data_IF_595696579132
#
_entry.id   IF_595696579132
#
_cell.length_a   1.000
_cell.length_b   1.000
_cell.length_c   1.000
_cell.angle_alpha   90.00
_cell.angle_beta   90.00
_cell.angle_gamma   90.00
#
_symmetry.space_group_name_H-M   'P 1'
#
loop_
_entity.id
_entity.type
_entity.pdbx_description
1 polymer ?
#
# COMPACT_ATOMS: atom_id res chain seq x y z
N UNK A 1 -102.73 23.97 -6.56
CA UNK A 1 -101.49 24.86 -6.45
C UNK A 1 -100.47 24.33 -5.47
N UNK A 2 -100.82 24.22 -4.11
CA UNK A 2 -99.95 24.24 -2.97
C UNK A 2 -98.61 22.76 -3.53
N UNK A 3 -99.24 21.78 -4.01
CA UNK A 3 -98.59 20.62 -4.43
C UNK A 3 -97.69 20.87 -5.59
N UNK A 4 -97.98 21.71 -6.20
CA UNK A 4 -97.03 22.01 -7.67
C UNK A 4 -95.36 22.90 -6.57
N UNK A 5 -96.02 23.66 -5.57
CA UNK A 5 -95.13 24.71 -4.86
C UNK A 5 -94.34 24.00 -4.07
N UNK A 6 -94.80 22.77 -3.25
CA UNK A 6 -93.83 21.92 -2.86
C UNK A 6 -93.00 20.84 -3.42
N UNK A 7 -93.75 20.58 -4.74
CA UNK A 7 -92.80 19.69 -5.48
C UNK A 7 -91.26 20.60 -6.23
N UNK A 8 -91.56 22.04 -6.80
CA UNK A 8 -90.99 22.89 -6.87
C UNK A 8 -89.79 23.07 -6.12
N UNK A 9 -90.24 23.01 -4.37
CA UNK A 9 -89.62 22.92 -3.48
C UNK A 9 -88.16 22.14 -2.97
N UNK A 10 -89.13 20.74 -3.08
CA UNK A 10 -87.66 19.80 -3.30
C UNK A 10 -86.87 19.79 -4.43
N UNK A 11 -87.45 19.95 -5.89
CA UNK A 11 -86.15 20.13 -6.76
C UNK A 11 -85.28 20.99 -6.14
N UNK A 12 -85.40 22.53 -6.17
CA UNK A 12 -84.56 23.10 -5.53
C UNK A 12 -83.79 22.22 -4.48
N UNK A 13 -84.09 21.98 -3.38
CA UNK A 13 -83.55 21.37 -2.19
C UNK A 13 -82.40 20.46 -2.47
N UNK A 14 -83.00 19.57 -3.74
CA UNK A 14 -82.29 18.79 -4.47
C UNK A 14 -80.94 19.20 -5.01
N UNK A 15 -81.18 20.49 -6.10
CA UNK A 15 -79.86 20.68 -6.72
C UNK A 15 -79.51 21.22 -5.54
N UNK A 16 -79.60 21.90 -4.71
CA UNK A 16 -78.77 22.36 -3.69
C UNK A 16 -78.04 21.66 -3.05
N UNK A 17 -78.26 20.54 -2.32
CA UNK A 17 -77.41 19.44 -1.85
C UNK A 17 -76.62 18.69 -2.96
N UNK A 18 -76.92 18.75 -4.32
CA UNK A 18 -76.07 18.24 -5.14
C UNK A 18 -74.98 18.84 -5.36
N UNK A 19 -75.66 20.88 -5.23
CA UNK A 19 -74.28 21.59 -5.85
C UNK A 19 -73.40 21.27 -4.62
N UNK A 20 -74.16 21.44 -3.46
CA UNK A 20 -72.96 21.41 -1.91
C UNK A 20 -71.98 19.88 -2.06
N UNK A 21 -72.41 19.28 -2.23
CA UNK A 21 -71.60 17.95 -2.24
C UNK A 21 -70.57 17.78 -3.44
N UNK A 22 -71.03 18.21 -4.69
CA UNK A 22 -69.99 18.68 -5.20
C UNK A 22 -68.85 19.64 -5.06
N UNK A 23 -69.35 20.90 -4.50
CA UNK A 23 -68.19 21.60 -4.38
C UNK A 23 -67.34 20.54 -2.86
N UNK A 24 -67.89 20.14 -1.96
CA UNK A 24 -67.18 19.45 -1.02
C UNK A 24 -66.20 18.59 -1.64
N UNK A 25 -66.73 18.01 -2.62
CA UNK A 25 -65.94 17.11 -3.58
C UNK A 25 -64.83 17.38 -3.94
N UNK A 26 -64.62 18.34 -5.06
CA UNK A 26 -63.99 19.16 -5.34
C UNK A 26 -62.92 20.13 -4.75
N UNK A 27 -63.64 20.28 -3.42
CA UNK A 27 -62.73 20.79 -2.50
C UNK A 27 -61.89 19.73 -1.88
N UNK A 28 -62.15 18.78 -1.06
CA UNK A 28 -61.44 17.78 -0.86
C UNK A 28 -60.53 17.27 -2.34
N UNK A 29 -60.77 17.19 -3.30
CA UNK A 29 -59.81 16.97 -4.32
C UNK A 29 -58.91 17.87 -4.43
N UNK A 30 -58.52 18.86 -4.45
CA UNK A 30 -57.90 20.08 -4.76
C UNK A 30 -57.31 19.72 -3.37
N UNK A 31 -57.37 19.62 -2.48
CA UNK A 31 -56.69 19.98 -0.87
C UNK A 31 -56.09 18.25 -1.09
N UNK A 32 -56.24 17.71 -1.22
CA UNK A 32 -55.55 16.05 -1.48
C UNK A 32 -54.52 16.41 -2.75
N UNK A 33 -54.69 16.88 -3.73
CA UNK A 33 -53.51 17.20 -4.74
C UNK A 33 -52.56 18.10 -4.37
N UNK A 34 -52.71 18.97 -3.43
CA UNK A 34 -52.05 20.40 -2.74
C UNK A 34 -51.26 19.74 -1.71
N UNK A 35 -51.79 18.61 -0.68
CA UNK A 35 -50.97 18.13 -0.15
C UNK A 35 -50.14 16.87 -0.74
N UNK A 36 -50.42 16.12 -1.87
CA UNK A 36 -49.72 15.22 -2.44
C UNK A 36 -48.28 16.06 -3.25
N UNK A 37 -48.61 17.25 -4.09
CA UNK A 37 -47.76 17.89 -4.67
C UNK A 37 -46.61 18.63 -3.22
N UNK A 38 -47.48 19.66 -2.31
CA UNK A 38 -46.36 19.67 -0.93
C UNK A 38 -45.46 18.06 -0.93
N UNK A 39 -45.92 17.18 -0.44
CA UNK A 39 -45.23 15.80 0.08
C UNK A 39 -44.47 15.48 -0.63
N UNK A 40 -44.52 15.39 -2.23
CA UNK A 40 -44.14 14.87 -3.38
C UNK A 40 -42.78 16.17 -3.33
N UNK A 41 -42.71 17.77 -3.27
CA UNK A 41 -42.21 18.62 -3.49
C UNK A 41 -41.45 18.30 -2.27
N UNK A 42 -41.21 18.51 -1.01
CA UNK A 42 -41.02 18.15 0.08
C UNK A 42 -39.53 17.05 -0.11
N UNK A 43 -40.28 15.80 -0.48
CA UNK A 43 -39.14 14.40 -0.03
C UNK A 43 -37.97 14.84 -1.73
N UNK A 44 -38.77 15.58 -2.78
CA UNK A 44 -37.60 15.35 -3.64
C UNK A 44 -36.50 16.66 -2.90
N UNK A 45 -37.17 17.69 -2.78
CA UNK A 45 -36.01 18.51 -1.62
C UNK A 45 -34.97 17.75 -1.42
N UNK A 46 -35.60 16.88 -0.15
CA UNK A 46 -34.80 16.23 1.08
C UNK A 46 -33.45 15.34 -0.09
N UNK A 47 -33.86 14.28 -1.18
CA UNK A 47 -33.76 13.40 -1.84
C UNK A 47 -32.54 14.67 -2.65
N UNK A 48 -32.54 15.26 -3.19
CA UNK A 48 -31.91 16.66 -3.85
C UNK A 48 -30.42 16.89 -2.86
N UNK A 49 -31.05 17.17 -1.88
CA UNK A 49 -30.12 17.54 -0.65
C UNK A 49 -29.03 16.47 -0.38
N UNK A 50 -29.71 15.62 -0.48
CA UNK A 50 -28.87 14.45 -0.14
C UNK A 50 -27.74 13.83 -0.86
N UNK A 51 -28.11 13.80 -2.29
CA UNK A 51 -27.01 13.38 -3.13
C UNK A 51 -26.31 14.98 -3.70
N UNK A 52 -26.74 16.12 -3.60
CA UNK A 52 -25.74 17.45 -3.58
C UNK A 52 -24.79 16.72 -2.01
N UNK A 53 -25.19 16.78 -1.37
CA UNK A 53 -24.42 16.25 -0.23
C UNK A 53 -23.26 14.71 -0.61
N UNK A 54 -24.03 14.12 -0.78
CA UNK A 54 -23.18 13.07 -1.55
C UNK A 54 -22.81 13.21 -2.89
N UNK A 55 -22.28 13.82 -3.61
CA UNK A 55 -21.67 14.54 -4.71
C UNK A 55 -20.39 15.27 -4.06
N UNK A 56 -20.72 16.11 -3.35
CA UNK A 56 -20.06 16.90 -2.51
C UNK A 56 -18.75 16.07 -2.08
N UNK A 57 -19.19 15.30 -1.23
CA UNK A 57 -18.46 13.81 0.00
C UNK A 57 -17.81 13.27 -1.43
N UNK A 58 -18.47 13.03 -2.30
CA UNK A 58 -17.52 12.19 -2.89
C UNK A 58 -16.11 12.81 -3.95
N UNK A 59 -16.59 14.07 -4.16
CA UNK A 59 -15.20 14.94 -5.09
C UNK A 59 -14.30 15.49 -3.97
N UNK A 60 -14.44 15.71 -2.58
CA UNK A 60 -13.87 15.90 -1.48
C UNK A 60 -12.99 14.06 -1.04
N UNK A 61 -13.16 13.26 -1.17
CA UNK A 61 -12.55 12.27 -1.13
C UNK A 61 -11.84 11.69 -2.20
N UNK A 62 -12.49 12.24 -3.77
CA UNK A 62 -11.57 11.62 -4.84
C UNK A 62 -9.90 12.51 -5.14
N UNK A 63 -9.94 13.81 -4.33
CA UNK A 63 -9.44 15.15 -4.01
C UNK A 63 -8.02 14.60 -2.94
N UNK A 64 -8.57 14.31 -1.79
CA UNK A 64 -7.82 13.44 -0.76
C UNK A 64 -7.20 12.11 -1.71
N UNK A 65 -7.76 11.25 -2.06
CA UNK A 65 -6.93 10.58 -3.10
C UNK A 65 -5.70 10.95 -3.64
N UNK A 66 -6.39 11.54 -4.98
CA UNK A 66 -5.27 12.12 -5.58
C UNK A 66 -4.37 12.97 -4.99
N UNK A 67 -4.52 13.91 -4.21
CA UNK A 67 -3.35 14.54 -3.08
C UNK A 67 -2.76 13.35 -2.50
N UNK A 68 -3.03 12.42 -2.08
CA UNK A 68 -2.44 11.19 -1.14
C UNK A 68 -1.78 10.36 -2.24
N UNK A 69 -2.44 10.05 -3.85
CA UNK A 69 -0.99 9.28 -4.72
C UNK A 69 -0.27 10.25 -5.14
N UNK A 70 -0.28 11.59 -5.32
CA UNK A 70 1.09 12.33 -5.57
C UNK A 70 1.86 12.76 -4.58
N UNK A 71 1.63 12.63 -2.82
CA UNK A 71 2.68 12.30 -2.06
C UNK A 71 3.31 11.36 -2.14
N UNK A 72 2.81 10.04 -2.36
CA UNK A 72 3.40 8.93 -2.52
C UNK A 72 3.78 8.51 -3.82
N UNK A 73 4.27 8.97 -5.12
CA UNK A 73 4.72 9.22 -5.51
C UNK A 73 5.88 10.46 -5.48
N UNK A 74 5.93 11.41 -5.23
CA UNK A 74 7.00 12.40 -4.64
C UNK A 74 8.02 11.45 -3.61
N UNK A 75 7.23 10.57 -2.68
CA UNK A 75 7.94 10.03 -1.52
C UNK A 75 8.83 8.75 -2.13
N UNK A 76 8.21 8.35 -3.09
CA UNK A 76 8.71 6.82 -4.15
C UNK A 76 10.09 7.69 -5.04
N UNK A 77 9.67 8.49 -5.52
CA UNK A 77 10.97 8.95 -6.27
C UNK A 77 11.90 10.02 -5.66
N UNK A 78 11.62 10.47 -4.15
CA UNK A 78 12.74 10.94 -3.43
C UNK A 78 13.65 9.62 -3.12
N UNK A 79 12.79 8.27 -2.60
CA UNK A 79 13.66 6.92 -2.09
C UNK A 79 14.40 6.66 -3.62
N UNK A 80 13.29 6.38 -4.53
CA UNK A 80 14.43 6.13 -5.55
C UNK A 80 16.03 6.78 -6.30
N UNK A 81 15.80 8.22 -6.17
CA UNK A 81 17.14 9.25 -6.11
C UNK A 81 17.68 9.22 -5.35
N UNK A 82 17.21 8.69 -3.91
CA UNK A 82 18.59 8.35 -2.52
C UNK A 82 19.24 7.09 -2.86
N UNK A 83 18.40 6.06 -3.63
CA UNK A 83 19.18 4.55 -3.51
C UNK A 83 20.01 5.10 -5.10
N UNK A 84 19.73 5.64 -6.31
CA UNK A 84 20.57 6.01 -7.22
C UNK A 84 21.95 6.48 -6.98
N UNK A 85 21.61 7.82 -5.78
CA UNK A 85 22.86 8.48 -5.03
C UNK A 85 24.08 7.60 -4.68
N UNK A 86 23.40 6.44 -4.01
CA UNK A 86 24.37 5.46 -2.76
C UNK A 86 24.71 4.50 -3.82
N UNK A 87 24.16 3.87 -5.13
CA UNK A 87 24.72 3.28 -6.11
C UNK A 87 25.85 3.76 -6.70
N UNK A 88 25.56 5.02 -7.24
CA UNK A 88 26.57 5.89 -7.95
C UNK A 88 28.08 6.09 -6.67
N UNK A 89 27.93 6.72 -5.30
CA UNK A 89 29.03 6.48 -4.20
C UNK A 89 29.32 5.42 -4.11
N UNK A 90 28.97 4.19 -4.37
CA UNK A 90 29.48 2.85 -4.12
C UNK A 90 30.30 2.69 -5.38
N UNK A 91 29.67 2.51 -6.69
CA UNK A 91 30.59 2.38 -7.82
C UNK A 91 31.53 3.12 -7.66
N UNK A 92 31.82 4.14 -7.17
CA UNK A 92 32.99 5.11 -7.51
C UNK A 92 33.85 4.70 -6.20
N UNK A 93 33.45 4.16 -5.17
CA UNK A 93 34.24 3.57 -4.35
C UNK A 93 35.00 1.99 -5.02
N UNK A 94 34.33 1.05 -5.69
CA UNK A 94 34.20 0.01 -5.88
C UNK A 94 35.91 0.52 -7.39
N UNK A 95 35.57 1.32 -8.48
CA UNK A 95 36.46 1.54 -9.00
C UNK A 95 37.60 2.10 -8.12
N UNK A 96 37.39 2.74 -7.07
CA UNK A 96 38.77 3.39 -6.72
C UNK A 96 39.79 2.29 -5.70
N UNK A 97 39.03 1.27 -5.00
CA UNK A 97 39.47 -0.09 -4.73
C UNK A 97 39.71 -1.00 -5.54
N UNK A 98 39.42 -0.99 -6.80
CA UNK A 98 40.09 -1.83 -8.39
C UNK A 98 41.43 -1.20 -8.11
N UNK A 99 41.19 0.35 -8.98
CA UNK A 99 42.50 1.09 -8.89
C UNK A 99 43.70 0.87 -8.32
N UNK A 100 43.46 0.97 -6.83
CA UNK A 100 44.34 0.84 -5.22
C UNK A 100 44.55 -0.53 -6.04
N UNK A 101 43.93 -1.56 -6.03
CA UNK A 101 44.75 -3.07 -6.38
C UNK A 101 45.67 -3.24 -7.16
N UNK A 102 44.88 -2.83 -8.13
CA UNK A 102 46.04 -2.59 -9.69
C UNK A 102 47.04 -2.07 -9.81
N UNK A 103 47.14 -1.09 -9.01
CA UNK A 103 48.72 0.16 -8.33
C UNK A 103 49.83 -1.34 -7.61
N UNK A 104 48.70 -2.46 -6.49
CA UNK A 104 49.64 -3.06 -5.74
C UNK A 104 50.31 -4.10 -6.10
N UNK A 105 49.54 -5.04 -7.58
CA UNK A 105 50.61 -6.01 -8.22
C UNK A 105 51.26 -4.87 -9.31
N UNK A 106 51.20 -3.96 -9.91
CA UNK A 106 52.26 -3.05 -10.77
C UNK A 106 53.77 -3.12 -9.64
N UNK A 107 53.32 -2.89 -8.61
CA UNK A 107 54.90 -2.60 -7.48
C UNK A 107 55.51 -3.64 -7.21
N UNK A 108 55.13 -5.08 -7.26
CA UNK A 108 55.89 -6.11 -7.18
C UNK A 108 56.56 -7.19 -8.42
N UNK A 109 56.63 -6.49 -9.22
CA UNK A 109 57.02 -7.24 -10.49
C UNK A 109 58.62 -7.04 -11.13
N UNK A 110 59.80 -6.88 -10.03
CA UNK A 110 61.02 -6.98 -10.44
C UNK A 110 61.40 -7.28 -9.06
N UNK A 111 61.53 -8.69 -8.42
CA UNK A 111 62.02 -9.30 -7.54
C UNK A 111 61.79 -10.81 -7.63
N UNK A 112 63.09 -11.45 -7.89
CA UNK A 112 63.17 -12.80 -8.62
C UNK A 112 62.07 -14.17 -7.82
N UNK A 113 61.92 -15.29 -9.00
CA UNK A 113 60.90 -16.09 -9.03
C UNK A 113 61.16 -16.49 -7.02
N UNK A 114 60.15 -16.61 -6.44
CA UNK A 114 60.14 -17.95 -5.91
C UNK A 114 59.27 -17.73 -4.48
N UNK A 115 58.22 -18.85 -4.37
CA UNK A 115 57.45 -19.01 -2.81
C UNK A 115 56.13 -18.88 -3.75
N UNK A 116 55.21 -19.80 -4.14
CA UNK A 116 53.76 -20.73 -3.06
C UNK A 116 53.75 -19.88 -1.98
N UNK A 117 52.90 -18.82 -1.95
CA UNK A 117 52.44 -18.13 -0.31
C UNK A 117 51.42 -19.25 -0.13
N UNK A 118 51.79 -20.18 0.82
CA UNK A 118 50.70 -20.58 1.45
C UNK A 118 50.13 -20.31 2.67
N UNK A 119 49.03 -19.71 2.52
CA UNK A 119 48.00 -19.11 3.37
C UNK A 119 48.41 -19.02 5.07
N UNK A 120 48.73 -17.68 5.35
CA UNK A 120 49.26 -17.23 6.74
C UNK A 120 47.84 -18.30 7.68
N UNK A 121 48.78 -19.03 8.51
CA UNK A 121 48.15 -19.57 9.80
C UNK A 121 46.74 -19.53 10.09
N UNK A 122 45.81 -19.48 9.32
CA UNK A 122 44.20 -19.63 9.64
C UNK A 122 43.79 -21.62 9.37
N UNK A 123 43.85 -22.15 10.40
CA UNK A 123 43.02 -23.50 10.45
C UNK A 123 41.91 -23.42 10.13
N UNK A 124 41.22 -24.01 8.98
CA UNK A 124 40.00 -24.67 8.49
C UNK A 124 38.93 -24.67 9.75
N UNK A 125 39.59 -25.18 10.78
CA UNK A 125 39.14 -25.43 12.28
C UNK A 125 39.29 -24.38 12.76
N UNK A 126 39.46 -23.70 12.76
CA UNK A 126 39.33 -21.75 12.88
C UNK A 126 38.09 -21.26 12.33
N UNK A 127 37.87 -21.34 11.28
CA UNK A 127 37.15 -20.86 10.31
C UNK A 127 35.48 -21.35 10.61
N UNK A 128 35.59 -22.56 10.75
CA UNK A 128 34.41 -23.63 11.13
C UNK A 128 33.97 -23.00 12.76
N UNK A 129 34.93 -23.24 13.61
CA UNK A 129 34.38 -22.69 14.59
C UNK A 129 34.01 -21.25 14.83
N UNK A 130 34.32 -19.96 14.17
CA UNK A 130 33.42 -18.83 14.21
C UNK A 130 32.28 -19.20 13.59
N UNK A 131 32.13 -19.84 12.73
CA UNK A 131 31.43 -20.38 11.29
C UNK A 131 29.89 -20.67 12.58
N UNK A 132 30.14 -22.31 13.03
CA UNK A 132 29.14 -22.26 14.24
C UNK A 132 29.02 -21.51 15.28
N UNK A 133 29.86 -20.86 16.00
CA UNK A 133 29.40 -20.31 17.24
C UNK A 133 28.50 -18.96 16.65
N UNK A 134 28.52 -18.31 15.46
CA UNK A 134 27.73 -17.34 14.68
C UNK A 134 26.41 -18.02 14.64
N UNK A 135 26.63 -18.90 13.77
CA UNK A 135 25.18 -20.08 14.02
C UNK A 135 24.13 -19.96 15.46
N UNK A 136 25.49 -20.31 16.60
CA UNK A 136 24.58 -20.40 17.78
C UNK A 136 23.97 -19.50 18.64
N UNK A 137 24.61 -18.70 18.15
CA UNK A 137 24.13 -16.92 18.44
C UNK A 137 22.70 -16.28 17.72
N UNK A 138 22.13 -17.25 16.71
CA UNK A 138 20.90 -16.67 16.70
C UNK A 138 19.95 -16.87 16.94
N UNK A 139 18.89 -15.90 17.50
CA UNK A 139 17.39 -16.48 18.00
C UNK A 139 16.86 -17.38 17.70
N UNK A 140 16.26 -18.46 18.62
CA UNK A 140 15.58 -19.18 17.98
C UNK A 140 14.30 -19.28 17.39
N UNK A 141 13.58 -17.84 17.63
CA UNK A 141 12.23 -17.58 16.87
C UNK A 141 12.14 -16.98 15.84
N UNK A 142 13.51 -16.96 14.94
CA UNK A 142 13.96 -16.14 13.79
C UNK A 142 12.61 -17.23 12.96
N UNK A 143 12.02 -16.59 11.55
CA UNK A 143 10.96 -17.11 10.56
C UNK A 143 12.20 -17.80 9.61
N UNK A 144 11.39 -18.48 9.29
CA UNK A 144 12.28 -19.43 7.97
C UNK A 144 12.95 -18.36 7.26
N UNK A 145 12.29 -17.27 6.62
CA UNK A 145 12.80 -16.42 5.80
C UNK A 145 14.58 -15.53 6.40
N UNK A 146 13.93 -15.09 7.29
CA UNK A 146 15.03 -14.66 8.43
C UNK A 146 16.49 -15.00 8.69
N UNK A 147 15.99 -16.50 8.93
CA UNK A 147 16.97 -17.71 8.94
C UNK A 147 17.55 -17.66 8.18
N UNK A 148 17.16 -18.03 7.00
CA UNK A 148 17.86 -17.79 5.65
C UNK A 148 18.35 -16.57 5.17
N UNK A 149 18.44 -15.13 5.58
CA UNK A 149 18.76 -14.24 5.40
C UNK A 149 20.46 -13.96 6.23
N UNK A 150 19.89 -14.32 7.48
CA UNK A 150 20.59 -14.62 8.62
C UNK A 150 22.77 -15.35 8.36
N UNK A 151 21.78 -17.03 7.68
CA UNK A 151 22.93 -17.33 7.87
C UNK A 151 23.46 -17.35 6.10
N UNK A 152 22.99 -16.40 5.46
CA UNK A 152 23.68 -16.12 4.43
C UNK A 152 24.91 -15.12 4.61
N UNK A 153 24.25 -14.05 5.82
CA UNK A 153 25.11 -13.11 6.36
C UNK A 153 25.99 -13.38 7.20
N UNK A 154 26.04 -14.60 7.97
CA UNK A 154 27.07 -15.21 8.37
C UNK A 154 27.76 -15.87 7.80
N UNK A 155 27.69 -16.18 6.92
CA UNK A 155 28.34 -16.52 5.31
C UNK A 155 29.51 -15.42 4.85
N UNK A 156 28.81 -14.46 4.39
CA UNK A 156 29.95 -13.42 4.21
C UNK A 156 30.70 -13.07 5.54
N UNK A 157 30.25 -12.28 6.08
CA UNK A 157 31.01 -11.92 7.63
C UNK A 157 32.61 -13.35 7.83
N UNK A 158 31.60 -14.38 7.46
CA UNK A 158 32.87 -15.37 8.15
C UNK A 158 34.27 -15.55 6.71
N UNK A 159 33.53 -15.41 5.61
CA UNK A 159 34.48 -14.81 4.71
C UNK A 159 35.39 -13.88 4.39
N UNK A 160 34.67 -12.45 4.89
CA UNK A 160 35.46 -11.15 5.11
C UNK A 160 36.56 -11.54 6.07
N UNK A 161 36.19 -11.93 7.50
CA UNK A 161 36.72 -12.14 8.44
C UNK A 161 37.93 -13.25 8.24
N UNK A 162 38.02 -14.07 7.16
CA UNK A 162 39.65 -15.29 7.14
C UNK A 162 40.23 -14.59 5.62
N UNK A 163 39.74 -13.59 4.87
CA UNK A 163 39.52 -13.40 3.46
C UNK A 163 40.15 -14.75 2.67
N UNK A 164 38.92 -15.66 2.81
CA UNK A 164 38.78 -16.23 2.19
C UNK A 164 37.73 -16.29 1.17
N UNK A 165 37.36 -16.89 0.09
CA UNK A 165 36.37 -16.61 -1.33
C UNK A 165 35.16 -17.77 -0.97
N UNK A 166 34.38 -16.76 -0.94
CA UNK A 166 32.83 -17.76 -0.99
C UNK A 166 32.81 -19.17 -1.45
N UNK A 167 33.49 -19.26 -2.37
CA UNK A 167 33.82 -20.68 -2.74
C UNK A 167 34.39 -21.80 -2.16
N UNK A 168 35.79 -21.28 -1.81
CA UNK A 168 36.32 -21.67 -1.12
C UNK A 168 36.45 -22.02 0.54
N UNK A 169 35.27 -21.22 1.11
CA UNK A 169 34.33 -21.28 2.42
C UNK A 169 33.46 -22.44 2.07
N UNK A 170 33.02 -22.57 1.10
CA UNK A 170 31.65 -23.60 0.88
C UNK A 170 32.13 -24.55 0.44
N UNK A 171 34.03 -24.77 0.07
CA UNK A 171 34.27 -26.11 0.05
C UNK A 171 34.29 -26.65 0.77
N UNK A 172 35.01 -25.46 1.75
CA UNK A 172 35.53 -26.64 3.72
C UNK A 172 34.28 -26.80 4.44
N UNK A 173 33.12 -26.05 3.79
CA UNK A 173 31.89 -26.67 4.45
C UNK A 173 31.12 -28.08 3.97
N UNK A 174 31.37 -27.93 2.59
CA UNK A 174 31.24 -29.18 2.15
C UNK A 174 32.01 -30.64 2.21
N UNK A 175 33.29 -30.12 2.42
CA UNK A 175 34.16 -31.30 2.93
C UNK A 175 34.03 -31.53 4.24
N UNK A 176 33.03 -30.45 5.20
CA UNK A 176 32.85 -31.12 6.79
C UNK A 176 31.50 -31.41 7.02
N UNK A 177 30.41 -31.31 6.16
CA UNK A 177 29.12 -31.82 5.74
C UNK A 177 28.23 -30.96 6.43
N UNK A 178 28.71 -29.58 6.54
CA UNK A 178 27.79 -28.81 6.75
C UNK A 178 26.72 -28.00 6.26
N UNK A 179 26.30 -28.64 5.37
CA UNK A 179 25.48 -28.45 3.94
C UNK A 179 24.18 -28.34 5.02
N UNK A 180 23.26 -27.49 5.10
CA UNK A 180 22.07 -27.21 5.93
C UNK A 180 20.78 -28.25 5.20
#
# INVERSE_FOLDING_TARGET
>A
MKKIVIGFLLIVALIAVSYYNATRSDSRAKKEYQGGYDKGAHEAAIQKSRADSLDNALKQEKSQFDDSLQILALAHDNVVDSLNRTIASKDKEIAAARAASRKQTTRKSNGPTQGKVTSSGVTHAQILDYYRRKLGELPADLSPYERTVAVAEIRDQTSRKFSISAQDFQKIRDANKLTE
#
